data_IF_435410778449
#
_entry.id   IF_435410778449
#
_cell.length_a   1.000
_cell.length_b   1.000
_cell.length_c   1.000
_cell.angle_alpha   90.00
_cell.angle_beta   90.00
_cell.angle_gamma   90.00
#
_symmetry.space_group_name_H-M   'P 1'
#
loop_
_entity.id
_entity.type
_entity.pdbx_description
1 polymer ?
#
# COMPACT_ATOMS: atom_id res chain seq x y z
N UNK A 1 -23.68 34.00 18.49
CA UNK A 1 -22.90 33.54 18.75
C UNK A 1 -21.56 34.88 18.29
N UNK A 2 -21.10 35.55 19.29
CA UNK A 2 -20.38 36.60 18.90
C UNK A 2 -18.77 35.78 18.79
N UNK A 3 -18.39 35.55 17.70
CA UNK A 3 -17.18 35.13 17.26
C UNK A 3 -16.36 36.68 16.86
N UNK A 4 -14.86 36.74 17.83
CA UNK A 4 -14.35 37.51 17.14
C UNK A 4 -13.71 37.86 15.85
N UNK A 5 -13.67 38.99 15.24
CA UNK A 5 -13.52 39.10 14.03
C UNK A 5 -12.03 38.65 13.76
N UNK A 6 -12.17 37.76 12.47
CA UNK A 6 -10.85 37.04 11.72
C UNK A 6 -9.44 38.06 11.65
N UNK A 7 -8.90 37.67 11.64
CA UNK A 7 -7.42 38.62 11.64
C UNK A 7 -7.16 38.74 10.52
N UNK A 8 -7.22 39.67 10.14
CA UNK A 8 -6.42 40.64 8.77
C UNK A 8 -4.87 40.16 8.43
N UNK A 9 -4.28 39.51 8.43
CA UNK A 9 -2.95 38.96 8.44
C UNK A 9 -2.46 37.64 8.89
N UNK A 10 -2.94 36.70 7.97
CA UNK A 10 -2.88 35.65 8.25
C UNK A 10 -0.85 35.07 8.10
N UNK A 11 -0.37 35.68 7.64
CA UNK A 11 1.12 35.61 7.70
C UNK A 11 1.87 35.12 8.60
N UNK A 12 1.69 35.53 10.03
CA UNK A 12 2.00 34.85 11.24
C UNK A 12 1.96 33.69 11.90
N UNK A 13 0.26 33.42 11.89
CA UNK A 13 -0.31 32.21 11.79
C UNK A 13 0.35 30.97 10.71
N UNK A 14 0.58 31.23 9.33
CA UNK A 14 0.99 30.58 8.17
C UNK A 14 2.12 29.77 8.56
N UNK A 15 3.14 30.89 9.59
CA UNK A 15 4.62 30.39 9.76
C UNK A 15 4.84 29.46 10.88
N UNK A 16 3.85 29.86 11.88
CA UNK A 16 3.39 28.67 12.71
C UNK A 16 3.29 27.47 12.81
N UNK A 17 1.82 27.53 11.92
CA UNK A 17 1.39 26.46 11.44
C UNK A 17 2.45 25.39 10.97
N UNK A 18 3.08 26.27 9.93
CA UNK A 18 3.87 25.21 8.83
C UNK A 18 5.15 24.73 9.98
N UNK A 19 6.02 25.53 11.17
CA UNK A 19 6.63 24.99 11.90
C UNK A 19 6.37 23.74 12.46
N UNK A 20 4.58 24.09 13.47
CA UNK A 20 4.52 23.04 14.04
C UNK A 20 4.29 22.13 13.22
N UNK A 21 3.77 21.63 12.15
CA UNK A 21 3.62 20.50 10.92
C UNK A 21 4.92 19.99 10.58
N UNK A 22 5.96 21.08 10.53
CA UNK A 22 7.12 20.19 10.17
C UNK A 22 7.73 19.71 11.34
N UNK A 23 7.66 20.07 12.10
CA UNK A 23 8.08 19.60 13.57
C UNK A 23 7.41 17.43 13.61
N UNK A 24 5.77 17.97 13.18
CA UNK A 24 5.35 16.60 13.80
C UNK A 24 5.65 16.02 12.73
N UNK A 25 5.85 16.24 11.49
CA UNK A 25 6.24 14.97 10.26
C UNK A 25 7.94 14.71 10.66
N UNK A 26 8.58 15.96 10.95
CA UNK A 26 10.16 15.19 10.95
C UNK A 26 10.03 14.23 12.12
N UNK A 27 9.48 13.93 13.07
CA UNK A 27 9.42 13.27 14.33
C UNK A 27 8.55 11.84 13.78
N UNK A 28 7.41 12.31 12.96
CA UNK A 28 6.91 11.13 12.36
C UNK A 28 7.83 10.14 11.48
N UNK A 29 7.99 10.71 10.48
CA UNK A 29 9.12 10.21 9.45
C UNK A 29 10.36 9.30 10.25
N UNK A 30 10.72 10.09 11.71
CA UNK A 30 12.09 9.83 11.79
C UNK A 30 11.71 8.38 13.26
N UNK A 31 10.55 8.34 13.44
CA UNK A 31 9.97 6.96 14.34
C UNK A 31 9.54 5.86 12.87
N UNK A 32 9.05 6.30 12.46
CA UNK A 32 8.95 5.14 11.52
C UNK A 32 10.08 4.72 10.79
N UNK A 33 10.79 5.69 10.92
CA UNK A 33 12.28 5.19 9.42
C UNK A 33 13.28 4.35 10.89
N UNK A 34 12.86 4.57 12.11
CA UNK A 34 13.28 3.53 13.45
C UNK A 34 12.59 2.57 13.38
N UNK A 35 11.06 2.30 13.54
CA UNK A 35 10.84 1.66 13.67
C UNK A 35 10.64 0.32 12.51
N UNK A 36 10.77 0.43 11.22
CA UNK A 36 10.67 0.10 10.15
C UNK A 36 12.29 -0.54 10.05
N UNK A 37 13.45 0.36 10.40
CA UNK A 37 14.48 -0.27 10.83
C UNK A 37 14.92 -1.62 11.32
N UNK A 38 14.03 -1.58 12.59
CA UNK A 38 13.73 -2.43 13.98
C UNK A 38 13.34 -3.39 13.86
N UNK A 39 12.10 -3.46 13.07
CA UNK A 39 11.42 -4.98 12.35
C UNK A 39 11.98 -5.45 11.22
N UNK A 40 13.00 -4.74 10.13
CA UNK A 40 13.77 -5.61 9.67
C UNK A 40 15.08 -5.65 10.13
N UNK A 41 14.92 -6.32 11.36
CA UNK A 41 16.61 -6.67 11.86
C UNK A 41 17.59 -5.61 11.83
N UNK A 42 17.54 -4.32 11.35
CA UNK A 42 18.44 -3.92 11.68
C UNK A 42 18.80 -3.43 10.01
N UNK A 43 18.07 -4.00 9.37
CA UNK A 43 18.73 -3.87 7.75
C UNK A 43 17.82 -2.20 7.37
N UNK A 44 18.82 -1.15 6.85
CA UNK A 44 18.02 -0.46 6.32
C UNK A 44 17.83 -0.03 4.92
N UNK A 45 17.94 -1.04 4.02
CA UNK A 45 17.67 -0.75 2.91
C UNK A 45 15.70 -0.97 2.73
N UNK A 46 15.15 0.06 2.69
CA UNK A 46 14.05 0.12 3.46
C UNK A 46 13.78 0.95 2.09
N UNK A 47 13.42 0.67 0.89
CA UNK A 47 12.87 1.06 -0.02
C UNK A 47 11.35 1.28 -1.06
N UNK A 48 10.92 2.42 -1.00
CA UNK A 48 9.73 2.56 -1.06
C UNK A 48 9.14 3.40 -2.00
N UNK A 49 8.69 3.69 -3.49
CA UNK A 49 7.96 4.57 -4.15
C UNK A 49 6.73 4.72 -3.29
N UNK A 50 6.23 6.20 -3.35
CA UNK A 50 5.40 6.82 -3.25
C UNK A 50 4.77 8.07 -4.17
N UNK A 51 4.02 7.94 -5.25
CA UNK A 51 3.11 8.65 -5.98
C UNK A 51 2.20 9.34 -5.47
N UNK A 52 2.12 10.63 -5.68
CA UNK A 52 0.89 11.68 -4.72
C UNK A 52 0.04 12.23 -5.89
N UNK A 53 -0.92 12.09 -5.81
CA UNK A 53 -1.66 12.82 -6.53
C UNK A 53 -3.34 13.25 -5.89
N UNK A 54 -3.70 14.40 -6.77
CA UNK A 54 -4.96 14.65 -5.80
C UNK A 54 -6.05 14.43 -6.68
N UNK A 55 -6.94 13.83 -5.97
CA UNK A 55 -8.19 13.54 -6.31
C UNK A 55 -8.88 13.95 -7.23
N UNK A 56 -9.08 15.13 -7.72
CA UNK A 56 -9.36 16.08 -8.13
C UNK A 56 -8.35 17.30 -9.21
N UNK A 57 -8.55 17.27 -10.85
CA UNK A 57 -7.17 17.71 -11.34
C UNK A 57 -6.99 19.38 -10.53
N UNK A 58 -5.74 19.58 -10.44
CA UNK A 58 -5.49 21.31 -10.49
C UNK A 58 -5.14 21.76 -8.91
N UNK A 59 -5.03 20.83 -8.07
CA UNK A 59 -4.58 20.94 -6.72
C UNK A 59 -5.84 21.62 -5.66
N UNK A 60 -7.04 21.17 -6.35
CA UNK A 60 -8.16 22.20 -5.55
C UNK A 60 -8.74 20.99 -5.04
N UNK A 61 -8.36 20.02 -4.44
CA UNK A 61 -8.62 18.71 -3.95
C UNK A 61 -8.63 18.50 -2.54
N UNK A 62 -9.50 18.59 -1.75
CA UNK A 62 -9.85 18.30 0.07
C UNK A 62 -8.70 17.10 0.78
N UNK A 63 -9.03 16.03 -0.72
CA UNK A 63 -8.60 14.84 -0.93
C UNK A 63 -6.97 14.42 -1.64
N UNK A 64 -5.89 13.89 -0.91
CA UNK A 64 -4.54 13.44 -1.40
C UNK A 64 -5.28 11.76 -1.86
N UNK A 65 -4.38 11.35 -3.11
CA UNK A 65 -4.10 9.85 -2.91
C UNK A 65 -3.29 9.37 -2.94
N UNK A 66 -2.68 8.36 -2.45
CA UNK A 66 -1.21 8.38 -2.40
C UNK A 66 -1.12 6.75 -2.73
N UNK A 67 -0.22 6.21 -3.94
CA UNK A 67 -0.28 5.51 -4.92
C UNK A 67 1.09 5.05 -4.30
N UNK A 68 1.13 3.51 -3.14
CA UNK A 68 2.47 2.94 -3.16
C UNK A 68 2.67 2.21 -3.96
N UNK A 69 4.16 2.20 -5.06
CA UNK A 69 4.71 1.49 -5.51
C UNK A 69 5.76 0.84 -5.26
N UNK A 70 5.81 -0.34 -5.62
CA UNK A 70 6.73 -1.47 -5.66
C UNK A 70 7.81 -1.06 -6.08
N UNK A 71 9.08 -0.59 -5.58
CA UNK A 71 10.45 -0.31 -6.58
C UNK A 71 10.89 -0.84 -7.06
N UNK A 72 10.77 -2.38 -6.68
CA UNK A 72 11.35 -3.59 -7.44
C UNK A 72 10.57 -3.57 -8.95
N UNK A 73 9.32 -3.67 -9.35
CA UNK A 73 8.91 -3.78 -10.46
C UNK A 73 8.47 -2.94 -11.00
N UNK A 74 8.13 -1.87 -10.65
CA UNK A 74 8.03 -0.26 -11.16
C UNK A 74 6.30 -0.78 -11.67
N UNK A 75 5.38 -1.29 -10.98
CA UNK A 75 4.24 -1.87 -11.27
C UNK A 75 3.01 -1.36 -9.65
N UNK A 76 2.25 -0.75 -10.10
CA UNK A 76 1.38 -0.74 -9.32
C UNK A 76 0.38 -2.69 -9.04
N UNK A 77 0.45 -3.24 -8.20
CA UNK A 77 0.20 -4.72 -8.44
C UNK A 77 -1.05 -4.05 -7.85
N UNK A 78 -1.69 -3.36 -7.40
CA UNK A 78 -3.28 -3.06 -6.78
C UNK A 78 -4.22 -2.69 -8.49
N UNK A 79 -3.47 -1.75 -9.26
CA UNK A 79 -4.09 -1.51 -10.04
C UNK A 79 -4.85 -2.83 -11.31
N UNK A 80 -3.19 -3.67 -11.19
CA UNK A 80 -3.20 -4.98 -11.82
C UNK A 80 -4.46 -5.87 -11.52
N UNK A 81 -4.54 -6.03 -10.16
CA UNK A 81 -5.67 -6.89 -9.61
C UNK A 81 -7.05 -6.24 -10.00
N UNK A 82 -6.93 -5.08 -9.81
CA UNK A 82 -8.29 -4.29 -10.60
C UNK A 82 -8.35 -4.57 -11.77
N UNK A 83 -7.57 -4.38 -12.85
CA UNK A 83 -8.14 -4.24 -13.94
C UNK A 83 -7.84 -5.61 -14.89
N UNK A 84 -7.14 -6.78 -14.37
CA UNK A 84 -7.20 -8.39 -14.80
C UNK A 84 -8.63 -8.73 -14.21
N UNK A 85 -9.21 -7.98 -13.18
CA UNK A 85 -10.73 -8.69 -12.46
C UNK A 85 -12.04 -7.91 -12.29
N UNK A 86 -12.28 -6.89 -13.48
CA UNK A 86 -13.16 -5.93 -13.46
C UNK A 86 -14.53 -6.67 -13.56
N UNK A 87 -14.61 -8.00 -14.17
CA UNK A 87 -15.68 -8.28 -14.41
C UNK A 87 -16.09 -8.97 -12.65
N UNK A 88 -15.43 -9.01 -11.65
CA UNK A 88 -15.79 -9.99 -10.13
C UNK A 88 -15.26 -9.32 -9.43
N UNK A 89 -16.20 -8.62 -8.24
CA UNK A 89 -15.40 -7.67 -7.47
C UNK A 89 -15.35 -8.76 -6.39
N UNK A 90 -15.58 -10.22 -5.93
CA UNK A 90 -14.68 -11.18 -5.50
C UNK A 90 -13.32 -11.45 -5.77
N UNK A 91 -13.19 -11.55 -7.60
CA UNK A 91 -11.75 -11.85 -8.10
C UNK A 91 -11.18 -10.98 -7.22
N UNK A 92 -11.38 -9.40 -7.46
CA UNK A 92 -10.74 -7.94 -7.08
C UNK A 92 -10.14 -8.49 -6.06
N UNK A 93 -11.08 -8.92 -4.96
CA UNK A 93 -10.73 -8.76 -3.82
C UNK A 93 -9.87 -9.75 -3.23
N UNK A 94 -9.79 -11.06 -3.93
CA UNK A 94 -8.53 -12.16 -3.99
C UNK A 94 -7.36 -11.80 -4.70
N UNK A 95 -7.71 -11.07 -5.96
CA UNK A 95 -6.27 -10.90 -6.23
C UNK A 95 -5.22 -9.46 -5.30
N UNK A 96 -6.06 -8.77 -4.47
CA UNK A 96 -5.76 -7.87 -3.82
C UNK A 96 -5.09 -8.49 -2.83
N UNK A 97 -5.87 -9.26 -1.90
CA UNK A 97 -5.60 -9.75 -0.50
C UNK A 97 -4.40 -11.27 -0.96
N UNK A 98 -4.11 -12.00 -2.16
CA UNK A 98 -3.03 -12.05 -2.62
C UNK A 98 -1.61 -11.58 -2.62
N UNK A 99 -1.39 -10.05 -3.08
CA UNK A 99 -0.90 -9.00 -3.12
C UNK A 99 -0.02 -9.34 -1.55
N UNK A 100 -0.76 -9.17 -0.72
CA UNK A 100 -0.15 -8.92 0.62
C UNK A 100 -0.39 -10.38 1.13
N UNK A 101 -0.43 -11.72 0.83
CA UNK A 101 -0.12 -12.47 1.47
C UNK A 101 1.11 -13.36 0.76
N UNK A 102 1.97 -12.96 -0.50
CA UNK A 102 3.03 -12.84 -1.33
C UNK A 102 3.97 -12.36 -0.31
N UNK A 103 3.59 -11.13 0.11
CA UNK A 103 4.95 -10.38 1.12
C UNK A 103 4.92 -10.89 2.49
N UNK A 104 3.84 -11.76 2.79
CA UNK A 104 4.13 -12.59 4.32
C UNK A 104 4.56 -14.35 3.54
N UNK A 105 4.72 -14.39 2.38
CA UNK A 105 4.87 -15.80 2.22
C UNK A 105 6.22 -16.38 2.14
N UNK A 106 6.61 -17.05 2.90
CA UNK A 106 7.72 -17.65 2.97
C UNK A 106 8.49 -19.20 2.49
N UNK A 107 9.24 -19.60 2.30
CA UNK A 107 9.41 -21.15 1.79
C UNK A 107 9.00 -22.19 2.90
N UNK A 108 9.05 -21.80 3.80
CA UNK A 108 8.91 -22.67 5.23
C UNK A 108 6.94 -22.45 5.72
N UNK A 109 6.69 -21.41 5.01
CA UNK A 109 4.96 -20.90 5.13
C UNK A 109 4.77 -20.30 3.95
N UNK A 110 4.93 -21.09 2.76
CA UNK A 110 3.51 -20.80 1.63
C UNK A 110 2.82 -20.27 1.43
N UNK A 111 2.23 -19.00 1.39
CA UNK A 111 0.65 -18.13 1.54
C UNK A 111 0.09 -17.55 0.25
N UNK A 112 0.29 -18.90 -0.36
CA UNK A 112 -0.25 -18.37 -2.13
C UNK A 112 -2.06 -19.13 -2.44
N UNK A 113 -3.06 -18.97 -1.01
CA UNK A 113 -4.56 -19.79 -1.34
C UNK A 113 -5.21 -18.72 -2.13
N UNK A 114 -5.22 -17.80 -1.77
CA UNK A 114 -5.84 -16.51 -2.94
C UNK A 114 -5.60 -16.64 -4.53
N UNK A 115 -4.45 -17.43 -4.70
CA UNK A 115 -3.84 -17.42 -6.32
C UNK A 115 -4.62 -18.26 -6.85
N UNK A 116 -4.97 -18.13 -8.44
CA UNK A 116 -5.34 -19.15 -9.32
C UNK A 116 -4.40 -20.14 -9.75
N UNK A 117 -4.91 -21.41 -9.65
CA UNK A 117 -4.28 -22.77 -9.56
C UNK A 117 -3.79 -22.59 -11.24
N UNK A 118 -2.68 -23.33 -11.86
CA UNK A 118 -1.89 -23.80 -13.22
C UNK A 118 -1.24 -23.51 -13.46
N UNK A 119 -0.57 -23.87 -14.83
CA UNK A 119 0.46 -23.32 -15.32
C UNK A 119 0.01 -21.44 -15.78
N UNK A 120 -1.16 -21.47 -16.05
CA UNK A 120 -1.32 -19.97 -16.85
C UNK A 120 -1.17 -18.89 -15.53
N UNK A 121 -1.48 -19.46 -14.02
CA UNK A 121 -1.40 -18.86 -12.93
C UNK A 121 -0.27 -17.18 -13.28
N UNK A 122 -1.04 -16.62 -12.56
CA UNK A 122 0.17 -15.02 -12.46
C UNK A 122 1.09 -15.01 -11.31
N UNK A 123 0.46 -16.12 -10.56
CA UNK A 123 1.58 -16.19 -9.60
C UNK A 123 2.57 -17.56 -9.69
N UNK A 124 4.16 -16.89 -9.58
CA UNK A 124 5.30 -17.95 -9.82
C UNK A 124 5.01 -19.42 -9.20
N UNK A 125 4.59 -18.90 -7.70
CA UNK A 125 4.77 -20.59 -6.98
C UNK A 125 3.61 -21.20 -7.41
N UNK A 126 2.10 -20.79 -7.46
CA UNK A 126 1.53 -21.64 -8.31
C UNK A 126 1.64 -21.90 -9.41
N UNK A 127 2.73 -21.53 -10.56
CA UNK A 127 3.19 -21.88 -11.88
C UNK A 127 3.77 -23.09 -11.31
N UNK A 128 4.82 -22.89 -10.78
CA UNK A 128 5.89 -23.75 -10.09
C UNK A 128 5.24 -25.34 -9.73
N UNK A 129 4.30 -25.20 -8.82
CA UNK A 129 3.73 -26.28 -8.52
C UNK A 129 2.89 -27.23 -9.33
N UNK A 130 2.49 -26.29 -10.40
CA UNK A 130 1.59 -26.78 -11.54
C UNK A 130 2.53 -27.57 -12.42
N UNK A 131 3.86 -27.08 -12.97
CA UNK A 131 4.69 -27.35 -13.26
C UNK A 131 5.71 -28.77 -12.91
N UNK A 132 5.39 -28.96 -11.62
CA UNK A 132 6.64 -29.97 -10.87
C UNK A 132 7.83 -29.02 -10.61
N UNK A 133 7.81 -27.38 -10.84
CA UNK A 133 9.20 -27.11 -10.74
C UNK A 133 9.87 -26.73 -9.98
N UNK A 134 10.72 -26.36 -8.83
CA UNK A 134 10.90 -25.53 -7.29
C UNK A 134 10.78 -24.30 -7.44
N UNK A 135 10.37 -23.55 -6.48
CA UNK A 135 10.42 -22.04 -6.31
C UNK A 135 10.73 -22.09 -5.02
N UNK A 136 11.62 -20.63 -5.20
CA UNK A 136 12.28 -19.80 -4.14
C UNK A 136 11.96 -18.55 -3.81
N UNK A 137 11.27 -18.63 -2.68
CA UNK A 137 10.27 -17.09 -2.18
C UNK A 137 11.69 -16.20 -2.28
N UNK A 138 11.06 -15.02 -2.79
CA UNK A 138 12.23 -14.21 -2.64
C UNK A 138 11.34 -12.63 -1.95
N UNK A 139 11.81 -11.38 -1.25
CA UNK A 139 11.33 -10.09 -1.03
C UNK A 139 10.11 -10.29 0.19
N UNK A 140 10.19 -11.34 0.86
CA UNK A 140 9.09 -11.25 2.31
C UNK A 140 9.60 -10.09 3.11
N UNK A 141 8.57 -9.79 3.65
CA UNK A 141 8.59 -8.73 4.59
C UNK A 141 8.76 -9.40 6.33
N UNK A 142 9.07 -8.49 7.04
CA UNK A 142 8.98 -8.80 8.31
C UNK A 142 7.66 -9.09 8.28
N UNK A 143 6.89 -10.23 9.63
CA UNK A 143 5.41 -10.31 9.96
C UNK A 143 4.52 -8.68 10.45
N UNK A 144 5.90 -7.92 11.35
CA UNK A 144 5.40 -6.66 11.73
C UNK A 144 5.07 -5.58 10.57
N UNK A 145 5.70 -5.17 9.93
CA UNK A 145 5.90 -4.84 8.55
C UNK A 145 4.44 -5.06 7.67
N UNK A 146 4.40 -6.39 7.30
CA UNK A 146 3.14 -6.69 6.78
C UNK A 146 1.51 -6.26 7.16
N UNK A 147 1.88 -6.90 8.82
CA UNK A 147 0.52 -6.60 9.75
C UNK A 147 0.29 -5.40 9.51
N UNK A 148 0.92 -4.46 9.75
CA UNK A 148 1.05 -3.08 10.04
C UNK A 148 0.22 -2.57 8.70
N UNK A 149 0.56 -3.10 7.07
CA UNK A 149 -0.21 -2.68 6.10
C UNK A 149 -1.59 -3.36 5.83
N UNK A 150 -1.95 -4.61 7.08
CA UNK A 150 -3.21 -5.00 6.68
C UNK A 150 -3.98 -4.37 6.76
N UNK A 151 -4.37 -3.06 7.58
CA UNK A 151 -5.52 -2.23 7.73
C UNK A 151 -6.03 -1.68 6.38
N UNK A 152 -4.70 -1.23 5.87
CA UNK A 152 -5.03 -0.55 4.06
C UNK A 152 -5.44 -1.52 3.13
N UNK A 153 -4.45 -3.14 3.31
CA UNK A 153 -5.58 -4.22 2.22
C UNK A 153 -6.86 -4.27 2.44
N UNK A 154 -7.45 -4.20 4.04
CA UNK A 154 -8.52 -4.31 4.16
C UNK A 154 -9.75 -3.41 3.68
N UNK A 155 -9.24 -1.94 3.86
CA UNK A 155 -9.94 -0.92 2.98
C UNK A 155 -10.02 -0.80 1.78
N UNK A 156 -8.62 -1.05 1.52
CA UNK A 156 -8.79 -1.07 -0.31
C UNK A 156 -9.58 -2.47 -0.81
N UNK A 157 -9.76 -3.56 -0.06
CA UNK A 157 -10.37 -4.81 -1.08
C UNK A 157 -11.95 -4.49 -0.36
N UNK A 158 -12.28 -3.38 0.04
CA UNK A 158 -13.30 -2.99 0.64
C UNK A 158 -14.80 -3.29 -0.35
N UNK A 159 -15.80 -3.96 -0.67
CA UNK A 159 -16.35 -4.67 -1.56
C UNK A 159 -16.94 -3.33 -1.96
N UNK A 160 -17.59 -2.52 -1.62
CA UNK A 160 -18.23 -1.00 -2.28
C UNK A 160 -17.50 -0.09 -2.39
N UNK A 161 -15.81 -0.10 -1.97
CA UNK A 161 -14.60 0.77 -3.06
C UNK A 161 -14.80 -0.42 -4.25
N UNK A 162 -14.66 -1.24 -4.44
CA UNK A 162 -14.60 -2.54 -5.82
C UNK A 162 -15.52 -2.30 -6.63
N UNK A 163 -16.91 -2.31 -6.22
CA UNK A 163 -17.75 -2.19 -7.14
C UNK A 163 -17.64 -0.83 -7.89
N UNK A 164 -17.17 0.43 -7.59
CA UNK A 164 -16.62 1.39 -8.76
C UNK A 164 -16.30 1.45 -9.45
N UNK A 165 -15.11 -0.11 -9.42
CA UNK A 165 -14.24 -0.41 -10.68
C UNK A 165 -14.73 -1.43 -11.46
N UNK A 166 -15.70 -1.99 -11.62
CA UNK A 166 -16.76 -2.77 -12.14
C UNK A 166 -16.85 -2.04 -13.77
N UNK A 167 -16.74 -2.09 -14.91
CA UNK A 167 -17.11 -1.79 -15.92
C UNK A 167 -17.02 -3.00 -17.43
#
# INVERSE_FOLDING_TARGET
MNLPQPPTRFSPYGKRILNAAKLVYEDSIQNAAKEAICENEGNKNIAVAVDGTWQKRGYTSLNGVVTVTSIDTGKSYYGSAIRRNHSSVQNMRQAIWAIFRHKLSTDEYPQHGFCPIGEDSWCGFKKAEASGKSYKHKNSLPVAVVEAMRPIFRDLSHPDLLKKCLH
#
